data_IF_905405222515
#
_entry.id   IF_905405222515
#
_cell.length_a   1.000
_cell.length_b   1.000
_cell.length_c   1.000
_cell.angle_alpha   90.00
_cell.angle_beta   90.00
_cell.angle_gamma   90.00
#
_symmetry.space_group_name_H-M   'P 1'
#
loop_
_entity.id
_entity.type
_entity.pdbx_description
1 polymer ?
#
# COMPACT_ATOMS: atom_id res chain seq x y z
N UNK A 1 22.83 24.58 21.24
CA UNK A 1 22.71 23.78 20.56
C UNK A 1 22.49 22.46 21.16
N UNK A 2 21.48 22.28 22.06
CA UNK A 2 20.95 21.09 22.78
C UNK A 2 21.39 19.37 21.73
N UNK A 3 22.22 18.44 21.89
CA UNK A 3 22.74 17.46 21.75
C UNK A 3 21.68 16.30 22.40
N UNK A 4 19.99 16.74 22.15
CA UNK A 4 19.06 15.67 22.50
C UNK A 4 19.41 14.38 22.22
N UNK A 5 20.11 13.25 23.18
CA UNK A 5 20.29 12.25 23.22
C UNK A 5 18.82 11.15 22.61
N UNK A 6 19.28 10.67 21.21
CA UNK A 6 17.84 10.01 20.73
C UNK A 6 18.03 8.90 21.78
N UNK A 7 17.30 8.77 22.52
CA UNK A 7 16.83 7.22 23.09
C UNK A 7 16.17 6.24 22.55
N UNK A 8 17.06 5.37 21.96
CA UNK A 8 16.38 4.38 21.22
C UNK A 8 15.22 3.13 21.80
N UNK A 9 14.06 4.15 21.30
CA UNK A 9 12.35 3.78 22.01
C UNK A 9 12.52 2.70 20.92
N UNK A 10 13.07 1.12 21.29
CA UNK A 10 12.15 0.06 20.98
C UNK A 10 11.09 -0.18 21.39
N UNK A 11 9.68 -1.27 20.68
CA UNK A 11 8.90 -1.44 21.31
C UNK A 11 9.29 -2.77 22.01
N UNK A 12 8.45 -2.96 22.97
CA UNK A 12 8.61 -4.59 23.96
C UNK A 12 8.23 -5.68 22.62
N UNK A 13 9.39 -6.47 22.93
CA UNK A 13 9.35 -7.86 21.68
C UNK A 13 8.20 -8.18 21.79
N UNK A 14 6.84 -8.24 23.03
CA UNK A 14 5.93 -9.25 23.00
C UNK A 14 4.94 -8.23 21.31
N UNK A 15 5.18 -7.11 21.57
CA UNK A 15 4.50 -6.09 19.94
C UNK A 15 4.96 -6.59 18.85
N UNK A 16 6.43 -6.90 18.59
CA UNK A 16 6.66 -7.98 17.48
C UNK A 16 6.02 -8.92 17.44
N UNK A 17 6.41 -9.40 18.31
CA UNK A 17 5.39 -11.04 18.38
C UNK A 17 4.33 -11.43 17.71
N UNK A 18 3.32 -10.26 18.84
CA UNK A 18 2.30 -9.97 18.49
C UNK A 18 1.41 -9.69 16.83
N UNK A 19 2.38 -8.42 15.83
CA UNK A 19 2.10 -8.04 14.29
C UNK A 19 2.91 -8.91 14.08
N UNK A 20 3.59 -10.20 14.37
CA UNK A 20 3.91 -11.21 13.09
C UNK A 20 2.94 -11.83 13.11
N UNK A 21 2.07 -12.15 14.23
CA UNK A 21 1.11 -13.29 14.43
C UNK A 21 -0.28 -12.72 13.77
N UNK A 22 -0.42 -11.72 14.14
CA UNK A 22 -1.54 -10.74 13.62
C UNK A 22 -1.28 -10.94 12.04
N UNK A 23 -0.01 -10.65 11.53
CA UNK A 23 -0.17 -10.37 10.25
C UNK A 23 -0.18 -12.03 8.85
N UNK A 24 0.17 -13.05 10.33
CA UNK A 24 0.05 -14.19 9.74
C UNK A 24 -1.33 -14.39 9.83
N UNK A 25 -2.24 -14.33 11.21
CA UNK A 25 -3.66 -14.71 10.97
C UNK A 25 -4.23 -14.03 10.33
N UNK A 26 -4.26 -12.72 9.33
CA UNK A 26 -4.88 -11.68 8.03
C UNK A 26 -4.60 -12.45 7.20
N UNK A 27 -3.31 -12.96 7.12
CA UNK A 27 -2.53 -13.17 5.42
C UNK A 27 -3.08 -14.55 5.26
N UNK A 28 -2.99 -16.07 6.48
CA UNK A 28 -3.88 -16.94 6.15
C UNK A 28 -5.12 -16.86 5.71
N UNK A 29 -5.92 -15.74 6.91
CA UNK A 29 -7.44 -15.79 6.34
C UNK A 29 -7.68 -15.11 5.47
N UNK A 30 -7.35 -14.31 4.84
CA UNK A 30 -7.38 -13.76 2.81
C UNK A 30 -7.15 -14.77 2.03
N UNK A 31 -5.90 -15.87 2.36
CA UNK A 31 -5.79 -16.84 1.38
C UNK A 31 -6.90 -17.88 1.60
N UNK A 32 -7.18 -18.28 2.47
CA UNK A 32 -8.30 -19.33 2.95
C UNK A 32 -9.93 -18.96 2.24
N UNK A 33 -9.56 -17.59 2.43
CA UNK A 33 -10.81 -17.38 2.01
C UNK A 33 -10.82 -17.02 0.26
N UNK A 34 -9.95 -16.55 -0.28
CA UNK A 34 -9.49 -17.02 -1.78
C UNK A 34 -9.66 -18.41 -2.17
N UNK A 35 -9.18 -19.17 -1.59
CA UNK A 35 -8.99 -21.14 -1.98
C UNK A 35 -10.49 -21.31 -2.21
N UNK A 36 -11.38 -20.81 -1.03
CA UNK A 36 -12.80 -21.11 -0.91
C UNK A 36 -13.74 -20.50 -2.22
N UNK A 37 -13.22 -19.48 -2.83
CA UNK A 37 -14.18 -19.28 -3.89
C UNK A 37 -13.21 -20.21 -5.30
N UNK A 38 -12.53 -21.06 -4.97
CA UNK A 38 -11.54 -21.72 -6.38
C UNK A 38 -11.55 -22.95 -5.53
N UNK A 39 -12.61 -23.84 -4.60
CA UNK A 39 -12.84 -24.68 -4.14
C UNK A 39 -11.77 -26.09 -4.72
N UNK A 40 -11.71 -26.14 -6.25
CA UNK A 40 -10.57 -27.27 -7.01
C UNK A 40 -9.26 -27.20 -6.60
N UNK A 41 -8.78 -25.87 -6.62
CA UNK A 41 -7.54 -25.44 -6.30
C UNK A 41 -7.16 -24.84 -4.84
N UNK A 42 -7.87 -25.22 -4.19
CA UNK A 42 -7.87 -24.72 -2.60
C UNK A 42 -6.63 -24.27 -2.06
N UNK A 43 -5.69 -24.91 -2.22
CA UNK A 43 -4.61 -25.53 -1.21
C UNK A 43 -3.33 -24.22 -2.27
N UNK A 44 -3.14 -24.68 -3.45
CA UNK A 44 -2.49 -23.49 -4.24
C UNK A 44 -2.88 -22.24 -4.11
N UNK A 45 -4.49 -21.74 -4.35
CA UNK A 45 -4.75 -20.45 -4.33
C UNK A 45 -4.84 -19.80 -3.52
N UNK A 46 -4.74 -20.53 -1.66
CA UNK A 46 -5.38 -20.42 -0.82
C UNK A 46 -3.29 -19.81 0.00
N UNK A 47 -2.64 -20.54 -0.64
CA UNK A 47 -1.21 -20.19 -0.14
C UNK A 47 -0.71 -18.78 -1.29
N UNK A 48 -1.15 -18.80 -2.57
CA UNK A 48 -0.50 -17.78 -3.39
C UNK A 48 -1.15 -16.24 -2.54
N UNK A 49 -2.49 -16.29 -2.52
CA UNK A 49 -3.19 -14.73 -1.73
C UNK A 49 -2.42 -14.59 -0.37
N UNK A 50 -2.40 -15.81 0.66
CA UNK A 50 -2.04 -15.81 1.79
C UNK A 50 -0.29 -15.12 1.27
N UNK A 51 0.71 -15.54 0.65
CA UNK A 51 1.87 -15.15 0.36
C UNK A 51 1.88 -13.24 -0.32
N UNK A 52 0.80 -13.60 -1.15
CA UNK A 52 0.73 -12.14 -1.50
C UNK A 52 0.15 -11.03 -1.10
N UNK A 53 -0.65 -11.31 0.09
CA UNK A 53 -1.04 -10.29 1.16
C UNK A 53 -0.42 -10.37 2.54
N UNK A 54 0.71 -10.93 2.31
CA UNK A 54 1.51 -10.71 4.03
C UNK A 54 2.19 -9.94 4.06
N UNK A 55 2.73 -8.84 2.90
CA UNK A 55 2.90 -7.80 3.27
C UNK A 55 2.44 -6.31 3.76
N UNK A 56 1.16 -6.37 2.69
CA UNK A 56 0.19 -5.50 3.69
C UNK A 56 -0.50 -5.68 5.18
N UNK A 57 -0.41 -7.10 5.33
CA UNK A 57 -0.94 -7.55 6.49
C UNK A 57 -0.03 -7.03 7.44
N UNK A 58 1.32 -7.27 7.03
CA UNK A 58 2.49 -7.20 8.06
C UNK A 58 2.73 -5.03 8.14
N UNK A 59 2.53 -4.73 7.31
CA UNK A 59 2.35 -3.03 7.43
C UNK A 59 1.49 -3.06 8.15
N UNK A 60 0.08 -4.11 8.41
CA UNK A 60 -1.38 -3.10 8.68
C UNK A 60 -0.94 -3.64 10.32
N UNK A 61 -0.67 -4.80 10.63
CA UNK A 61 -0.15 -5.05 12.13
C UNK A 61 0.93 -4.71 12.38
N UNK A 62 2.23 -4.04 12.52
CA UNK A 62 3.01 -3.39 12.38
C UNK A 62 2.20 -2.36 13.16
N UNK A 63 1.97 -1.51 11.70
CA UNK A 63 0.96 0.08 12.33
C UNK A 63 -0.42 -0.50 13.51
N UNK A 64 -0.57 -1.29 13.80
CA UNK A 64 -1.66 -1.07 14.61
C UNK A 64 -1.04 -1.42 16.37
N UNK A 65 -0.04 -2.47 16.20
CA UNK A 65 0.30 -2.52 17.65
C UNK A 65 1.90 -2.36 17.86
N UNK A 66 2.75 -1.89 16.53
CA UNK A 66 4.40 -1.59 17.20
C UNK A 66 4.54 -0.03 16.74
N UNK A 67 3.74 0.60 15.72
CA UNK A 67 4.03 2.19 15.55
C UNK A 67 4.03 3.16 16.43
N UNK A 68 2.99 2.82 17.53
CA UNK A 68 3.05 3.74 18.64
C UNK A 68 3.96 3.22 19.72
N UNK A 69 4.87 3.02 19.53
CA UNK A 69 6.15 2.49 20.71
C UNK A 69 7.36 3.36 20.20
N UNK A 70 7.36 3.29 18.57
CA UNK A 70 8.80 4.05 18.00
C UNK A 70 8.57 4.66 16.95
N UNK A 71 7.43 5.19 16.81
CA UNK A 71 7.33 6.38 15.91
C UNK A 71 6.59 7.30 17.01
N UNK A 72 7.60 8.36 16.44
CA UNK A 72 7.51 10.09 17.10
C UNK A 72 6.32 10.59 16.23
N UNK A 73 5.43 11.02 16.94
CA UNK A 73 4.50 11.64 15.93
C UNK A 73 4.90 13.08 15.72
N UNK A 74 4.42 13.86 14.87
CA UNK A 74 5.31 15.23 14.50
C UNK A 74 4.37 15.74 15.26
N UNK A 75 4.95 17.11 15.52
CA UNK A 75 3.78 17.66 16.31
C UNK A 75 2.99 19.39 15.25
N UNK A 76 4.14 18.98 13.84
CA UNK A 76 3.90 19.73 12.80
C UNK A 76 3.63 19.28 11.83
N UNK A 77 3.30 17.76 11.17
CA UNK A 77 3.18 17.09 10.18
C UNK A 77 3.15 17.78 8.85
N UNK A 78 2.09 18.92 8.95
CA UNK A 78 2.00 19.83 8.05
C UNK A 78 3.15 20.37 7.14
N UNK A 79 4.12 20.98 8.37
CA UNK A 79 5.34 21.28 7.74
C UNK A 79 6.26 20.55 7.24
N UNK A 80 5.99 19.05 7.71
CA UNK A 80 6.96 18.03 7.01
C UNK A 80 6.44 18.00 5.32
N UNK A 81 8.15 18.73 4.61
CA UNK A 81 8.44 18.72 3.37
C UNK A 81 8.17 17.43 2.40
N UNK A 82 8.34 16.27 3.17
CA UNK A 82 8.25 14.92 2.80
C UNK A 82 6.83 14.43 2.38
N UNK A 83 5.71 15.09 3.38
CA UNK A 83 4.26 14.81 3.59
C UNK A 83 3.94 15.15 2.51
N UNK A 84 4.25 16.70 2.55
CA UNK A 84 3.46 17.41 1.30
C UNK A 84 4.42 17.34 -0.11
N UNK A 85 4.81 16.79 -0.17
CA UNK A 85 5.60 16.09 -1.76
C UNK A 85 4.66 14.98 -1.82
N UNK A 86 4.33 13.92 -0.96
CA UNK A 86 3.68 12.70 -1.07
C UNK A 86 1.96 13.31 -1.28
N UNK A 87 1.52 14.18 -0.27
CA UNK A 87 0.33 14.61 -0.94
C UNK A 87 -0.08 15.27 -2.14
N UNK A 88 1.07 16.17 -3.04
CA UNK A 88 0.95 16.43 -3.88
C UNK A 88 0.91 15.78 -4.76
N UNK A 89 1.59 14.26 -4.80
CA UNK A 89 1.66 13.74 -5.60
C UNK A 89 0.66 12.66 -6.25
N UNK A 90 -0.41 12.36 -4.33
CA UNK A 90 -1.32 11.92 -4.43
C UNK A 90 -2.29 12.18 -5.33
N UNK A 91 -2.33 13.29 -4.94
CA UNK A 91 -3.78 14.25 -5.42
C UNK A 91 -3.72 14.08 -6.81
N UNK A 92 -2.75 14.54 -7.69
CA UNK A 92 -2.41 14.63 -8.67
C UNK A 92 -2.51 13.05 -9.55
N UNK A 93 -2.02 11.99 -8.87
CA UNK A 93 -1.79 10.68 -9.58
C UNK A 93 -3.41 9.97 -9.53
N UNK A 94 -3.71 10.80 -8.57
CA UNK A 94 -5.56 10.23 -8.65
C UNK A 94 -6.15 10.73 -9.94
N UNK A 95 -5.98 12.14 -9.92
CA UNK A 95 -6.69 12.47 -10.98
C UNK A 95 -6.24 12.13 -12.31
N UNK A 96 -4.98 11.76 -12.62
CA UNK A 96 -4.33 11.20 -13.55
C UNK A 96 -4.80 10.08 -14.11
N UNK A 97 -5.38 9.21 -12.74
CA UNK A 97 -5.91 7.75 -12.81
C UNK A 97 -7.30 8.31 -13.73
N UNK A 98 -7.83 8.81 -12.83
CA UNK A 98 -9.42 9.32 -13.35
C UNK A 98 -9.43 9.59 -14.97
N UNK A 99 -8.44 10.05 -15.19
CA UNK A 99 -8.57 10.85 -16.78
C UNK A 99 -8.32 9.30 -17.36
N UNK A 100 -7.02 9.07 -17.31
CA UNK A 100 -6.63 7.76 -17.68
C UNK A 100 -7.89 6.39 -18.26
N UNK A 101 -8.58 6.44 -16.80
CA UNK A 101 -9.31 5.14 -16.66
C UNK A 101 -10.92 5.92 -17.75
N UNK A 102 -11.17 7.12 -17.95
CA UNK A 102 -12.06 7.97 -18.12
C UNK A 102 -11.58 7.51 -20.22
N UNK A 103 -10.72 8.09 -20.37
CA UNK A 103 -10.10 7.81 -21.66
C UNK A 103 -10.32 6.39 -22.30
N UNK A 104 -9.78 5.33 -21.58
CA UNK A 104 -9.79 4.09 -21.64
C UNK A 104 -11.48 3.47 -21.75
N UNK A 105 -11.67 3.95 -20.83
CA UNK A 105 -13.29 3.74 -20.91
C UNK A 105 -14.15 4.03 -21.80
N UNK A 106 -13.75 5.17 -22.99
CA UNK A 106 -13.72 5.56 -24.14
C UNK A 106 -13.64 4.69 -25.30
N UNK A 107 -12.52 4.56 -25.53
CA UNK A 107 -11.63 3.62 -26.19
C UNK A 107 -12.42 2.31 -26.25
N UNK A 108 -12.30 1.44 -25.07
CA UNK A 108 -13.24 0.26 -24.97
C UNK A 108 -14.51 0.29 -25.58
N UNK A 109 -15.10 0.98 -25.16
CA UNK A 109 -16.71 1.54 -25.76
C UNK A 109 -16.85 1.43 -27.39
N UNK A 110 -15.62 2.76 -27.53
CA UNK A 110 -15.87 2.72 -29.01
C UNK A 110 -14.97 1.02 -29.93
N UNK A 111 -14.42 0.54 -29.80
CA UNK A 111 -13.76 -0.34 -30.21
C UNK A 111 -14.74 -1.67 -29.97
N UNK A 112 -15.20 -1.95 -28.78
CA UNK A 112 -16.30 -2.97 -28.68
C UNK A 112 -14.73 -4.15 -28.08
N UNK A 113 -13.81 -3.87 -27.36
CA UNK A 113 -13.29 -4.03 -26.72
C UNK A 113 -13.45 -5.07 -25.71
N UNK A 114 -13.94 -6.26 -25.28
CA UNK A 114 -14.07 -7.20 -24.23
C UNK A 114 -12.77 -6.94 -23.50
N UNK A 115 -12.27 -6.22 -22.23
CA UNK A 115 -11.23 -7.02 -21.04
C UNK A 115 -11.54 -7.57 -19.86
N UNK A 116 -11.13 -8.11 -19.12
CA UNK A 116 -11.25 -8.89 -18.07
C UNK A 116 -11.33 -7.49 -17.25
N UNK A 117 -12.21 -7.57 -15.80
CA UNK A 117 -11.93 -6.74 -14.87
C UNK A 117 -10.83 -7.19 -13.69
N UNK A 118 -10.11 -8.39 -13.99
CA UNK A 118 -9.07 -8.29 -13.31
C UNK A 118 -7.96 -7.52 -14.24
N UNK A 119 -7.58 -7.71 -15.42
CA UNK A 119 -6.86 -6.91 -16.55
C UNK A 119 -6.71 -5.18 -15.94
N UNK A 120 -8.11 -4.93 -15.78
CA UNK A 120 -8.43 -3.46 -15.59
C UNK A 120 -7.89 -3.06 -14.32
N UNK A 121 -7.77 -4.03 -13.38
CA UNK A 121 -7.57 -3.53 -12.02
C UNK A 121 -6.11 -3.45 -11.84
N UNK A 122 -5.60 -4.90 -12.25
CA UNK A 122 -4.09 -4.73 -12.75
C UNK A 122 -3.28 -3.84 -13.07
N UNK A 123 -4.01 -2.88 -14.53
CA UNK A 123 -3.53 -1.99 -14.75
C UNK A 123 -3.35 -0.65 -14.44
N UNK A 124 -4.84 -0.66 -13.47
CA UNK A 124 -5.17 0.69 -12.51
C UNK A 124 -4.18 1.02 -11.26
N UNK A 125 -3.77 -0.27 -10.94
CA UNK A 125 -2.68 -0.56 -9.57
C UNK A 125 -1.59 -0.16 -9.85
N UNK A 126 -1.25 -0.63 -11.42
CA UNK A 126 0.20 -0.59 -11.58
C UNK A 126 0.58 0.96 -12.20
N UNK A 127 -0.62 1.44 -12.93
CA UNK A 127 -0.24 2.96 -13.78
C UNK A 127 -0.95 3.69 -12.10
N UNK A 128 -1.39 3.58 -11.07
CA UNK A 128 -1.47 4.44 -10.29
C UNK A 128 0.03 4.63 -9.21
N UNK A 129 0.70 3.02 -9.20
CA UNK A 129 1.72 3.07 -8.67
C UNK A 129 3.03 3.66 -9.23
N UNK A 130 2.82 3.90 -10.13
CA UNK A 130 4.14 4.20 -10.91
C UNK A 130 4.06 5.91 -11.09
N UNK A 131 2.35 6.03 -11.10
CA UNK A 131 2.32 7.75 -11.56
C UNK A 131 2.54 8.67 -10.19
N UNK A 132 2.19 7.61 -8.87
CA UNK A 132 2.46 8.44 -7.86
C UNK A 132 4.29 8.09 -7.16
N UNK A 133 4.58 7.14 -7.60
CA UNK A 133 6.50 7.30 -7.99
C UNK A 133 6.97 7.91 -8.52
N UNK A 134 6.85 8.17 -9.70
CA UNK A 134 7.67 9.22 -11.10
C UNK A 134 7.73 10.24 -10.56
N UNK A 135 5.69 10.66 -9.80
CA UNK A 135 5.62 12.27 -9.32
C UNK A 135 6.62 12.53 -7.99
N UNK A 136 6.41 11.54 -7.22
CA UNK A 136 6.89 11.88 -5.77
C UNK A 136 8.16 11.97 -5.63
N UNK A 137 9.37 11.43 -6.72
CA UNK A 137 10.22 11.02 -7.03
C UNK A 137 10.97 12.47 -8.07
N UNK A 138 10.10 12.98 -8.75
CA UNK A 138 9.85 14.39 -9.50
C UNK A 138 10.20 15.81 -8.64
N UNK A 139 9.13 15.67 -7.49
CA UNK A 139 8.80 16.31 -7.04
C UNK A 139 9.74 16.53 -5.91
N UNK A 140 10.23 15.67 -5.29
CA UNK A 140 11.61 15.22 -4.07
C UNK A 140 12.74 15.95 -4.75
N UNK A 141 13.30 16.07 -5.89
CA UNK A 141 14.43 15.89 -6.68
C UNK A 141 14.62 17.32 -6.96
N UNK A 142 13.17 18.09 -7.03
CA UNK A 142 12.94 19.38 -7.95
C UNK A 142 13.48 20.51 -6.15
N UNK A 143 12.83 19.75 -5.06
CA UNK A 143 12.88 20.61 -3.94
C UNK A 143 14.15 20.29 -2.92
N UNK A 144 14.93 19.41 -3.45
CA UNK A 144 15.81 18.83 -2.21
C UNK A 144 17.16 20.28 -2.80
#
# INVERSE_FOLDING_TARGET
MSTASRTDRRAPTRAYALAALLALVLAAALGALAGLFRGDDFWLVAGVFAASTLGPSAALSWFLLVARHVVVEDAHPEENVERQWLDRAASSALMDLVVAAGVALVALSVTGLETSGSTVLVAVVVLGLADLTVRYLTISRRQS
#
